data_IF_150085363887
#
_entry.id   IF_150085363887
#
_cell.length_a   1.000
_cell.length_b   1.000
_cell.length_c   1.000
_cell.angle_alpha   90.00
_cell.angle_beta   90.00
_cell.angle_gamma   90.00
#
_symmetry.space_group_name_H-M   'P 1'
#
loop_
_entity.id
_entity.type
_entity.pdbx_description
1 polymer ?
#
# COMPACT_ATOMS: atom_id res chain seq x y z
N UNK A 1 -7.98 18.55 28.23
CA UNK A 1 -6.81 17.76 28.61
C UNK A 1 -6.60 16.16 28.61
N UNK A 2 -5.82 15.53 27.65
CA UNK A 2 -5.70 14.49 27.08
C UNK A 2 -4.74 13.98 28.45
N UNK A 3 -5.50 12.65 29.59
CA UNK A 3 -4.87 12.08 30.62
C UNK A 3 -4.41 11.27 30.27
N UNK A 4 -2.70 11.44 30.67
CA UNK A 4 -2.33 10.14 30.84
C UNK A 4 -2.45 8.66 31.37
N UNK A 5 -2.44 7.83 30.84
CA UNK A 5 -2.90 6.66 31.25
C UNK A 5 -1.83 5.11 31.34
N UNK A 6 -1.91 5.01 32.88
CA UNK A 6 -0.46 3.88 32.41
C UNK A 6 -0.81 2.37 31.80
N UNK A 7 -0.02 2.02 31.43
CA UNK A 7 -0.47 0.89 30.31
C UNK A 7 0.28 -0.42 30.38
N UNK A 8 -0.01 -1.30 31.58
CA UNK A 8 1.48 -2.48 31.76
C UNK A 8 1.17 -3.52 30.24
N UNK A 9 2.44 -4.00 29.61
CA UNK A 9 2.77 -4.56 28.49
C UNK A 9 2.58 -6.32 29.34
N UNK A 10 1.36 -7.20 29.11
CA UNK A 10 1.42 -8.10 29.17
C UNK A 10 2.42 -8.83 29.32
N UNK A 11 3.48 -9.13 27.99
CA UNK A 11 4.93 -9.86 27.89
C UNK A 11 5.63 -9.63 28.15
N UNK A 12 6.58 -8.39 28.35
CA UNK A 12 7.29 -7.90 29.48
C UNK A 12 7.33 -7.16 30.84
N UNK A 13 6.08 -7.13 31.21
CA UNK A 13 5.75 -6.59 32.27
C UNK A 13 5.67 -4.81 32.89
N UNK A 14 6.25 -3.95 32.09
CA UNK A 14 7.14 -3.00 32.17
C UNK A 14 5.39 -2.22 31.59
N UNK A 15 5.41 -1.14 32.51
CA UNK A 15 4.54 -0.32 32.51
C UNK A 15 4.83 1.05 31.96
N UNK A 16 4.16 1.70 31.04
CA UNK A 16 4.20 2.59 30.34
C UNK A 16 3.15 3.56 30.31
N UNK A 17 3.43 5.02 29.71
CA UNK A 17 1.95 6.23 29.67
C UNK A 17 1.64 6.33 28.28
N UNK A 18 1.03 6.10 28.25
CA UNK A 18 -0.15 6.20 26.95
C UNK A 18 -0.94 7.54 26.94
N UNK A 19 -0.91 8.29 25.92
CA UNK A 19 -1.27 9.83 26.18
C UNK A 19 -2.00 9.74 24.66
N UNK A 20 -3.66 9.36 24.92
CA UNK A 20 -4.34 9.20 23.56
C UNK A 20 -4.57 10.21 22.84
N UNK A 21 -4.49 10.14 21.53
CA UNK A 21 -4.16 10.95 20.14
C UNK A 21 -5.35 11.35 20.09
N UNK A 22 -6.19 13.40 19.88
CA UNK A 22 -7.43 13.93 19.57
C UNK A 22 -7.41 14.09 18.39
N UNK A 23 -8.70 13.58 18.01
CA UNK A 23 -9.16 13.34 15.99
C UNK A 23 -9.79 14.93 15.83
N UNK A 24 -9.97 15.79 15.49
CA UNK A 24 -11.54 16.60 14.84
C UNK A 24 -12.89 15.81 14.16
N UNK A 25 -13.60 16.15 14.94
CA UNK A 25 -15.04 15.70 14.46
C UNK A 25 -15.32 16.73 13.46
N UNK A 26 -16.13 16.08 12.57
CA UNK A 26 -16.84 16.82 11.35
C UNK A 26 -17.45 18.15 12.06
N UNK A 27 -18.21 18.16 13.34
CA UNK A 27 -18.27 19.25 14.02
C UNK A 27 -17.29 20.69 14.37
N UNK A 28 -15.70 20.09 14.37
CA UNK A 28 -14.75 20.90 14.43
C UNK A 28 -14.31 20.53 15.98
N UNK A 29 -14.92 19.71 16.95
CA UNK A 29 -14.89 19.62 17.81
C UNK A 29 -13.95 18.51 18.32
N UNK A 30 -13.17 18.50 19.43
CA UNK A 30 -11.75 17.40 19.92
C UNK A 30 -12.65 15.95 20.20
N UNK A 31 -12.33 14.79 19.50
CA UNK A 31 -12.65 13.74 19.91
C UNK A 31 -11.77 12.59 20.21
N UNK A 32 -11.45 12.17 21.64
CA UNK A 32 -10.71 11.24 22.32
C UNK A 32 -11.38 9.50 22.64
N UNK A 33 -10.60 8.81 22.07
CA UNK A 33 -11.61 7.55 22.05
C UNK A 33 -10.93 7.49 23.93
N UNK A 34 -12.80 6.71 24.71
CA UNK A 34 -13.13 6.96 25.89
C UNK A 34 -12.08 5.42 26.17
N UNK A 35 -10.98 5.55 27.07
CA UNK A 35 -10.24 4.24 27.30
C UNK A 35 -10.81 3.79 28.67
N UNK A 36 -10.50 2.51 28.77
CA UNK A 36 -11.02 1.66 30.11
C UNK A 36 -9.95 1.42 30.74
N UNK A 37 -10.13 2.17 31.94
CA UNK A 37 -9.27 2.30 33.14
C UNK A 37 -8.80 1.39 33.57
N UNK A 38 -7.52 0.44 33.76
CA UNK A 38 -7.65 -0.68 34.58
C UNK A 38 -7.66 -2.24 34.13
N UNK A 39 -8.62 -1.65 32.43
CA UNK A 39 -8.51 -3.02 31.54
C UNK A 39 -6.91 -3.52 31.36
N UNK A 40 -6.77 -5.08 31.13
CA UNK A 40 -5.17 -4.88 30.72
C UNK A 40 -5.14 -4.73 29.05
N UNK A 41 -4.09 -4.39 29.16
CA UNK A 41 -3.63 -3.85 27.05
C UNK A 41 -3.07 -5.52 26.37
N UNK A 42 -3.96 -5.35 25.50
CA UNK A 42 -4.14 -6.76 24.56
C UNK A 42 -2.81 -6.91 23.51
N UNK A 43 -2.22 -7.84 23.82
CA UNK A 43 -0.67 -7.83 22.72
C UNK A 43 -1.94 -7.83 21.24
N UNK A 44 -1.37 -7.54 20.05
CA UNK A 44 -1.67 -7.28 18.58
C UNK A 44 -0.88 -8.41 18.08
N UNK A 45 -1.67 -9.71 17.94
CA UNK A 45 -0.78 -10.66 17.06
C UNK A 45 -1.44 -10.71 15.99
N UNK A 46 -2.56 -10.64 15.21
CA UNK A 46 -2.92 -10.33 13.76
C UNK A 46 -3.95 -9.04 13.75
N UNK A 47 -3.94 -8.24 12.59
CA UNK A 47 -4.49 -7.09 12.13
C UNK A 47 -5.46 -7.33 11.23
N UNK A 48 -6.91 -7.24 11.10
CA UNK A 48 -7.33 -7.20 9.95
C UNK A 48 -8.20 -5.56 10.11
N UNK A 49 -8.63 -5.36 8.46
CA UNK A 49 -9.21 -4.04 8.40
C UNK A 49 -10.19 -3.89 9.42
N UNK A 50 -10.65 -3.97 9.90
CA UNK A 50 -12.55 -4.40 10.62
C UNK A 50 -11.57 -4.23 12.10
N UNK A 51 -10.63 -4.51 12.55
CA UNK A 51 -10.20 -4.42 13.81
C UNK A 51 -9.36 -3.20 14.39
N UNK A 52 -8.97 -2.03 13.16
CA UNK A 52 -7.85 -0.53 13.43
C UNK A 52 -9.34 0.12 13.74
N UNK A 53 -11.02 -0.06 13.83
CA UNK A 53 -11.20 0.75 14.28
C UNK A 53 -11.96 0.49 15.37
N UNK A 54 -12.39 2.28 15.97
CA UNK A 54 -13.27 1.78 17.38
C UNK A 54 -14.29 2.84 16.77
N UNK A 55 -15.73 2.86 17.46
CA UNK A 55 -16.89 3.68 17.23
C UNK A 55 -16.63 4.73 18.42
N UNK A 56 -16.33 6.13 18.28
CA UNK A 56 -16.60 6.93 19.23
C UNK A 56 -17.82 7.91 19.27
N UNK A 57 -18.29 8.22 20.38
CA UNK A 57 -19.56 9.65 20.49
C UNK A 57 -18.63 10.26 20.60
N UNK A 58 -18.60 11.53 19.72
CA UNK A 58 -18.84 12.82 19.79
C UNK A 58 -19.48 13.92 20.96
N UNK A 59 -18.93 13.82 22.02
CA UNK A 59 -19.55 14.91 23.22
C UNK A 59 -20.53 15.81 22.95
N UNK A 60 -19.92 16.77 22.33
CA UNK A 60 -20.62 18.43 21.56
C UNK A 60 -21.84 17.79 20.64
N UNK A 61 -21.44 16.91 19.44
CA UNK A 61 -22.82 16.88 18.53
C UNK A 61 -23.24 15.81 18.81
N UNK A 62 -22.91 14.50 19.01
CA UNK A 62 -23.34 12.98 19.87
C UNK A 62 -23.39 12.45 18.26
N UNK A 63 -22.49 12.68 17.43
CA UNK A 63 -22.47 11.72 15.96
C UNK A 63 -21.47 10.33 16.58
N UNK A 64 -21.79 9.21 16.29
CA UNK A 64 -20.76 7.98 16.47
C UNK A 64 -20.28 7.81 14.95
N UNK A 65 -18.80 7.89 15.28
CA UNK A 65 -17.79 7.71 13.71
C UNK A 65 -17.12 6.68 14.26
N UNK A 66 -16.11 6.12 13.12
CA UNK A 66 -15.10 5.40 13.45
C UNK A 66 -13.61 6.01 13.71
N UNK A 67 -12.64 6.13 14.29
CA UNK A 67 -11.85 6.44 14.84
C UNK A 67 -10.58 5.69 14.77
N UNK A 68 -9.43 5.88 14.78
CA UNK A 68 -8.24 4.96 14.92
C UNK A 68 -7.98 4.23 15.70
N UNK A 69 -8.41 2.70 16.28
CA UNK A 69 -8.00 2.64 17.18
C UNK A 69 -7.10 2.59 18.56
N UNK A 70 -6.66 2.71 19.88
CA UNK A 70 -5.46 3.35 20.20
C UNK A 70 -4.48 1.96 20.60
N UNK A 71 -3.08 2.42 19.80
CA UNK A 71 -2.13 1.38 20.21
C UNK A 71 -0.82 1.90 20.30
N UNK A 72 -0.22 1.36 21.20
CA UNK A 72 0.94 1.67 22.10
C UNK A 72 2.18 0.51 21.66
N UNK A 73 3.22 0.82 21.20
CA UNK A 73 4.57 0.01 20.99
C UNK A 73 5.06 0.14 22.55
N UNK A 74 5.59 -1.12 22.68
CA UNK A 74 6.68 -1.43 24.05
C UNK A 74 7.67 -1.98 23.30
N UNK A 75 8.66 -1.19 24.30
CA UNK A 75 10.07 -1.06 24.24
C UNK A 75 10.69 -3.46 23.75
N UNK A 76 9.69 -4.38 24.44
CA UNK A 76 10.20 -5.21 23.91
C UNK A 76 9.69 -6.12 22.48
N UNK A 77 9.20 -5.21 21.59
CA UNK A 77 8.63 -5.13 20.54
C UNK A 77 7.39 -5.58 20.42
N UNK A 78 6.60 -5.86 21.52
CA UNK A 78 4.61 -6.18 21.72
C UNK A 78 4.42 -4.84 21.06
N UNK A 79 3.11 -4.99 19.89
CA UNK A 79 2.11 -3.45 20.09
C UNK A 79 1.23 -3.91 21.11
N UNK A 80 0.59 -2.67 21.55
CA UNK A 80 -0.57 -3.40 22.37
C UNK A 80 -1.96 -2.21 22.31
N UNK A 81 -2.97 -2.97 22.22
CA UNK A 81 -4.39 -2.41 22.08
C UNK A 81 -4.88 -1.95 22.93
N UNK A 82 -5.10 -0.40 23.63
CA UNK A 82 -5.60 0.17 24.80
C UNK A 82 -7.08 -0.08 24.48
N UNK A 83 -7.87 -0.82 25.39
CA UNK A 83 -9.14 -0.94 25.37
C UNK A 83 -9.88 0.66 25.96
N UNK A 84 -10.61 0.00 24.85
CA UNK A 84 -11.84 1.44 24.45
C UNK A 84 -13.37 1.35 25.13
N UNK A 85 -13.66 2.07 25.87
CA UNK A 85 -15.14 1.50 26.70
C UNK A 85 -16.60 1.87 25.39
N UNK A 86 -17.26 0.78 25.49
CA UNK A 86 -18.39 0.27 24.76
C UNK A 86 -18.08 -0.26 23.67
N UNK A 87 -16.61 -1.00 23.33
CA UNK A 87 -16.35 -1.71 22.38
C UNK A 87 -15.99 -3.25 22.71
N UNK A 88 -16.65 -4.16 22.03
CA UNK A 88 -16.47 -5.45 22.73
C UNK A 88 -14.93 -5.67 21.94
N UNK A 89 -14.70 -6.81 23.43
CA UNK A 89 -13.29 -7.12 22.66
C UNK A 89 -13.52 -8.62 21.97
N UNK A 90 -12.77 -8.71 21.09
CA UNK A 90 -12.22 -9.24 19.69
C UNK A 90 -12.66 -10.63 20.71
N UNK A 91 -13.50 -11.45 20.45
CA UNK A 91 -13.23 -12.93 20.96
C UNK A 91 -12.79 -13.71 20.27
N UNK A 92 -12.46 -14.85 20.92
CA UNK A 92 -11.09 -15.48 19.96
C UNK A 92 -11.84 -16.99 19.83
N UNK A 93 -13.08 -17.13 19.74
CA UNK A 93 -13.31 -18.53 19.24
C UNK A 93 -14.89 -17.73 18.85
N UNK A 94 -14.67 -17.93 17.12
CA UNK A 94 -15.92 -18.44 16.36
C UNK A 94 -15.62 -17.98 15.29
N UNK A 95 -15.17 -19.72 15.03
CA UNK A 95 -15.50 -19.79 13.45
C UNK A 95 -16.96 -19.73 12.55
N UNK A 96 -16.70 -19.70 11.53
CA UNK A 96 -18.08 -19.47 10.67
C UNK A 96 -17.80 -20.56 9.86
N UNK A 97 -18.25 -21.36 9.73
CA UNK A 97 -18.44 -22.74 8.24
C UNK A 97 -20.11 -22.87 8.52
N UNK A 98 -20.44 -22.24 7.29
CA UNK A 98 -21.39 -22.72 6.39
C UNK A 98 -21.82 -21.29 5.09
N UNK A 99 -21.72 -21.78 4.12
CA UNK A 99 -22.49 -21.80 2.90
C UNK A 99 -23.96 -21.25 3.05
N UNK A 100 -23.58 -19.83 1.76
CA UNK A 100 -24.81 -19.80 1.24
C UNK A 100 -24.69 -20.11 -0.15
N UNK A 101 -24.64 -20.69 -1.34
CA UNK A 101 -24.52 -21.06 -2.33
C UNK A 101 -26.45 -20.03 -3.08
N UNK A 102 -26.10 -18.98 -3.60
CA UNK A 102 -26.95 -18.41 -4.43
C UNK A 102 -26.85 -17.60 -5.48
N UNK A 103 -26.99 -18.22 -6.79
CA UNK A 103 -26.68 -17.68 -7.77
C UNK A 103 -27.92 -16.86 -8.87
N UNK A 104 -27.63 -15.97 -9.52
CA UNK A 104 -28.70 -14.93 -9.93
C UNK A 104 -27.45 -13.94 -10.98
N UNK A 105 -28.10 -14.61 -12.66
CA UNK A 105 -27.56 -14.27 -13.56
C UNK A 105 -27.67 -12.55 -13.67
N UNK A 106 -26.56 -11.75 -14.29
CA UNK A 106 -26.61 -10.83 -14.65
C UNK A 106 -26.71 -10.75 -16.03
N UNK A 107 -28.56 -9.67 -16.62
CA UNK A 107 -28.11 -9.82 -18.03
C UNK A 107 -27.68 -9.10 -18.80
N UNK A 108 -26.50 -8.79 -19.40
CA UNK A 108 -25.89 -8.29 -20.57
C UNK A 108 -26.50 -7.57 -21.40
N UNK A 109 -25.94 -5.63 -21.39
CA UNK A 109 -26.84 -5.37 -22.85
C UNK A 109 -26.28 -5.68 -23.85
N UNK A 110 -27.38 -5.91 -25.05
CA UNK A 110 -27.75 -6.15 -26.14
C UNK A 110 -27.24 -5.16 -26.82
N UNK A 111 -26.41 -5.36 -28.21
CA UNK A 111 -25.65 -5.21 -28.90
C UNK A 111 -26.83 -4.94 -30.43
N UNK A 112 -27.45 -3.79 -31.39
CA UNK A 112 -27.75 -3.71 -32.32
C UNK A 112 -26.87 -4.00 -33.46
N UNK A 113 -27.21 -4.55 -34.62
CA UNK A 113 -26.26 -4.78 -35.81
C UNK A 113 -25.86 -3.54 -36.92
N UNK A 114 -24.54 -4.38 -37.76
CA UNK A 114 -23.73 -3.82 -38.72
C UNK A 114 -24.78 -3.66 -39.47
N UNK A 115 -24.20 -2.51 -40.62
CA UNK A 115 -24.55 -2.68 -41.92
C UNK A 115 -23.04 -1.85 -43.12
N UNK A 116 -23.03 -3.01 -43.83
CA UNK A 116 -22.55 -2.53 -44.91
C UNK A 116 -22.52 -0.96 -45.53
N UNK A 117 -21.38 -0.77 -46.35
CA UNK A 117 -21.60 0.59 -47.33
C UNK A 117 -22.03 0.37 -48.49
N UNK A 118 -21.97 1.58 -49.46
CA UNK A 118 -20.56 1.42 -50.31
C UNK A 118 -19.44 3.24 -50.32
N UNK A 119 -18.44 2.77 -51.18
CA UNK A 119 -17.90 3.53 -51.69
C UNK A 119 -18.57 4.88 -52.20
N UNK A 120 -18.11 5.62 -52.24
CA UNK A 120 -17.56 7.08 -53.72
C UNK A 120 -16.98 7.96 -53.19
N UNK A 121 -15.39 8.43 -53.83
CA UNK A 121 -14.68 9.37 -54.26
C UNK A 121 -15.36 10.52 -53.61
N UNK A 122 -14.77 11.83 -53.42
CA UNK A 122 -14.42 13.05 -53.73
C UNK A 122 -13.36 14.12 -53.14
N UNK A 123 -11.57 13.64 -53.58
CA UNK A 123 -10.74 14.56 -53.70
C UNK A 123 -11.25 16.52 -52.83
N UNK A 124 -10.36 16.39 -51.83
CA UNK A 124 -10.53 17.73 -51.02
C UNK A 124 -8.85 17.93 -50.78
N UNK A 125 -8.31 18.92 -51.01
CA UNK A 125 -7.26 19.70 -50.32
C UNK A 125 -6.68 18.85 -48.84
N UNK A 126 -5.86 18.42 -48.55
CA UNK A 126 -5.64 18.09 -47.40
C UNK A 126 -5.18 19.36 -46.61
N UNK A 127 -5.22 19.52 -44.87
CA UNK A 127 -4.35 20.41 -44.38
C UNK A 127 -3.39 20.68 -44.46
N UNK A 128 -2.58 21.88 -44.21
CA UNK A 128 -0.98 22.16 -44.24
C UNK A 128 -0.70 21.48 -42.40
N UNK A 129 0.51 19.98 -42.69
CA UNK A 129 0.68 19.78 -42.13
C UNK A 129 1.54 20.71 -41.09
N UNK A 130 0.82 20.86 -39.74
CA UNK A 130 1.97 21.17 -38.82
C UNK A 130 3.22 20.51 -38.14
N UNK A 131 3.42 20.37 -38.08
CA UNK A 131 5.33 19.30 -37.60
C UNK A 131 4.43 19.28 -36.06
N UNK A 132 4.18 18.08 -36.33
CA UNK A 132 4.35 17.36 -34.79
C UNK A 132 5.73 17.30 -33.82
N UNK A 133 6.03 18.05 -32.95
CA UNK A 133 7.13 18.25 -31.99
C UNK A 133 7.52 16.60 -31.83
N UNK A 134 7.98 16.08 -32.22
CA UNK A 134 8.89 14.74 -32.08
C UNK A 134 8.61 13.98 -30.35
N UNK A 135 7.64 13.26 -30.73
CA UNK A 135 7.09 12.41 -29.49
C UNK A 135 8.22 11.50 -29.08
N UNK A 136 9.36 11.40 -29.44
CA UNK A 136 10.12 10.06 -29.32
C UNK A 136 11.21 10.26 -28.15
N UNK A 137 10.79 9.69 -26.72
CA UNK A 137 11.51 10.06 -25.47
C UNK A 137 13.13 10.10 -25.90
N UNK A 138 13.96 10.99 -25.14
CA UNK A 138 15.34 11.22 -25.42
C UNK A 138 15.83 9.44 -25.30
N UNK A 139 16.90 9.13 -25.62
CA UNK A 139 17.42 7.57 -25.16
C UNK A 139 17.61 7.21 -24.75
N UNK A 140 17.48 6.93 -23.05
CA UNK A 140 18.11 6.49 -21.51
C UNK A 140 19.25 5.84 -21.87
N UNK A 141 20.41 6.74 -21.15
CA UNK A 141 21.78 6.28 -20.91
C UNK A 141 21.54 4.64 -20.55
N UNK A 142 22.57 3.50 -20.72
CA UNK A 142 22.41 2.63 -19.83
C UNK A 142 23.03 2.53 -18.41
N UNK A 143 22.18 1.73 -18.35
CA UNK A 143 22.12 1.91 -16.16
C UNK A 143 23.39 1.25 -16.38
N UNK A 144 23.93 2.08 -14.65
CA UNK A 144 25.35 1.45 -14.33
C UNK A 144 24.82 1.45 -12.71
N UNK A 145 25.11 -0.27 -12.62
CA UNK A 145 24.56 -1.18 -11.51
C UNK A 145 25.80 -1.05 -10.33
N UNK A 146 25.04 -1.15 -9.19
CA UNK A 146 26.15 -1.47 -7.95
C UNK A 146 25.85 -2.70 -7.34
N UNK A 147 27.11 -3.54 -7.08
CA UNK A 147 27.25 -4.98 -6.44
C UNK A 147 26.73 -4.53 -5.37
N UNK A 148 25.29 -5.92 -5.11
CA UNK A 148 24.25 -6.13 -3.82
C UNK A 148 25.39 -7.12 -3.17
N UNK A 149 25.72 -6.87 -2.01
CA UNK A 149 26.33 -7.51 -0.77
C UNK A 149 25.92 -7.36 0.59
N UNK A 150 25.09 -6.37 0.59
CA UNK A 150 24.39 -5.96 1.78
C UNK A 150 22.73 -5.48 1.47
N UNK A 151 21.53 -5.77 2.48
CA UNK A 151 20.32 -4.73 2.44
C UNK A 151 20.79 -3.18 2.28
N UNK A 152 21.67 -2.51 2.62
CA UNK A 152 21.99 -1.49 2.05
C UNK A 152 22.21 -1.35 0.64
N UNK A 153 23.13 -2.00 0.41
CA UNK A 153 23.08 -2.08 -2.01
C UNK A 153 22.28 -2.59 -2.44
N UNK A 154 21.24 -3.18 -2.16
CA UNK A 154 19.76 -3.17 -2.38
C UNK A 154 18.96 -2.08 -2.40
N UNK A 155 19.14 -1.50 -1.47
CA UNK A 155 18.52 -0.19 -1.15
C UNK A 155 19.17 1.13 -2.24
N UNK A 156 20.16 0.92 -2.63
CA UNK A 156 21.21 1.51 -3.24
C UNK A 156 21.17 1.36 -4.62
N UNK A 157 21.06 0.21 -5.30
CA UNK A 157 20.70 -0.48 -6.66
C UNK A 157 19.39 0.13 -6.53
N UNK A 158 18.45 0.41 -6.32
CA UNK A 158 16.84 0.19 -6.29
C UNK A 158 16.85 1.99 -6.65
N UNK A 159 17.88 2.67 -5.38
CA UNK A 159 17.95 4.32 -5.60
C UNK A 159 18.31 4.94 -7.11
N UNK A 160 19.20 4.20 -7.37
CA UNK A 160 19.87 4.37 -8.67
C UNK A 160 19.03 3.94 -10.01
N UNK A 161 18.23 2.82 -9.72
CA UNK A 161 17.56 2.44 -10.85
C UNK A 161 16.15 3.38 -10.98
N UNK A 162 15.14 3.59 -9.31
CA UNK A 162 14.57 4.69 -10.42
C UNK A 162 15.07 6.09 -10.19
N UNK A 163 16.27 6.58 -10.18
CA UNK A 163 16.96 8.17 -10.78
C UNK A 163 16.94 7.78 -12.32
N UNK A 164 17.16 6.38 -12.75
CA UNK A 164 17.41 6.26 -14.21
C UNK A 164 16.14 6.15 -14.89
N UNK A 165 15.17 5.80 -13.99
CA UNK A 165 13.96 5.55 -15.12
C UNK A 165 13.43 7.29 -14.67
N UNK A 166 13.99 8.30 -14.14
CA UNK A 166 13.47 9.28 -14.37
C UNK A 166 13.31 10.14 -12.49
N UNK A 167 12.90 9.29 -11.83
CA UNK A 167 12.51 9.79 -10.82
C UNK A 167 13.57 10.05 -10.16
N UNK A 168 13.06 11.59 -9.43
CA UNK A 168 13.80 12.56 -8.57
C UNK A 168 13.50 12.79 -6.64
N UNK A 169 14.53 13.29 -6.08
CA UNK A 169 14.22 13.32 -5.04
C UNK A 169 14.02 11.93 -3.96
N UNK A 170 14.22 10.83 -4.31
CA UNK A 170 14.37 9.93 -3.60
C UNK A 170 14.81 9.68 -2.29
N UNK A 171 13.51 9.53 -1.53
CA UNK A 171 13.43 9.71 -0.38
C UNK A 171 13.16 8.01 0.48
N UNK A 172 13.55 7.85 1.91
CA UNK A 172 13.01 7.24 2.73
C UNK A 172 11.34 7.18 2.53
N UNK A 173 10.48 6.48 2.46
CA UNK A 173 9.11 6.24 2.56
C UNK A 173 8.81 6.50 3.89
N UNK A 174 8.29 7.63 4.77
CA UNK A 174 7.33 8.60 5.79
C UNK A 174 6.80 7.14 6.42
N UNK A 175 6.02 6.34 6.31
CA UNK A 175 5.51 4.61 6.80
C UNK A 175 6.37 3.56 5.89
N UNK A 176 6.29 3.64 7.65
CA UNK A 176 7.48 2.15 7.53
C UNK A 176 6.62 0.94 6.87
N UNK A 177 6.94 0.14 5.51
CA UNK A 177 6.09 -1.07 5.54
C UNK A 177 5.79 -1.99 6.08
N UNK A 178 4.83 -2.83 5.97
CA UNK A 178 4.49 -3.66 6.91
C UNK A 178 5.73 -4.68 6.89
N UNK A 179 6.12 -4.91 5.55
CA UNK A 179 7.63 -5.91 5.52
C UNK A 179 8.85 -5.14 4.35
N UNK A 180 10.12 -5.61 4.42
CA UNK A 180 11.13 -4.75 3.90
C UNK A 180 11.40 -3.17 4.06
N UNK A 181 11.68 -2.60 3.37
CA UNK A 181 12.19 -1.20 3.19
C UNK A 181 11.72 -0.52 2.04
N UNK A 182 11.24 0.46 2.36
CA UNK A 182 10.05 2.02 1.60
C UNK A 182 10.92 2.55 1.17
N UNK A 183 10.97 3.55 -0.22
CA UNK A 183 11.47 4.61 -0.85
C UNK A 183 10.37 4.97 -0.93
N UNK A 184 10.43 6.70 -1.30
CA UNK A 184 9.75 7.15 -2.13
C UNK A 184 9.97 8.69 -3.00
N UNK A 185 9.11 8.98 -4.01
CA UNK A 185 9.89 10.14 -4.66
C UNK A 185 8.68 10.43 -5.35
N UNK A 186 8.45 11.91 -5.52
CA UNK A 186 7.20 12.13 -6.37
C UNK A 186 6.68 11.47 -7.70
N UNK A 187 5.39 11.03 -7.60
CA UNK A 187 4.65 10.18 -8.15
C UNK A 187 5.03 8.21 -7.74
N UNK A 188 5.79 8.55 -7.18
CA UNK A 188 6.21 6.94 -7.18
C UNK A 188 6.26 6.30 -5.54
N UNK A 189 6.20 5.17 -5.60
CA UNK A 189 6.39 4.42 -3.82
C UNK A 189 7.06 3.40 -4.25
N UNK A 190 8.26 2.85 -3.69
CA UNK A 190 8.82 1.70 -3.88
C UNK A 190 8.92 0.68 -2.68
N UNK A 191 8.82 -0.28 -2.79
CA UNK A 191 9.11 -1.49 -1.57
C UNK A 191 9.99 -2.29 -1.49
N UNK A 192 11.18 -2.38 -1.31
CA UNK A 192 12.92 -3.41 -1.25
C UNK A 192 12.72 -4.50 -0.60
N UNK A 193 12.26 -5.51 -0.87
CA UNK A 193 12.83 -6.53 0.30
C UNK A 193 14.09 -7.45 0.08
N UNK A 194 15.30 -6.74 0.62
CA UNK A 194 16.57 -7.52 0.79
C UNK A 194 16.67 -8.91 0.89
N UNK A 195 15.88 -9.48 2.17
CA UNK A 195 15.64 -10.84 2.88
C UNK A 195 16.21 -11.68 1.97
N UNK A 196 16.33 -13.03 2.39
CA UNK A 196 16.05 -14.34 1.67
C UNK A 196 14.80 -15.02 1.43
N UNK A 197 13.61 -14.15 1.91
CA UNK A 197 11.96 -14.14 2.29
C UNK A 197 11.25 -13.67 0.74
N UNK A 198 10.76 -14.90 0.18
CA UNK A 198 9.82 -14.56 -1.22
C UNK A 198 8.44 -13.26 -0.92
N UNK A 199 8.53 -12.25 -1.90
CA UNK A 199 7.30 -11.63 -1.27
C UNK A 199 6.07 -12.20 -1.71
N UNK A 200 4.75 -11.96 -0.55
CA UNK A 200 3.44 -12.75 -0.29
C UNK A 200 2.64 -11.59 -1.09
N UNK A 201 1.90 -12.54 -1.18
CA UNK A 201 0.74 -11.69 -1.59
C UNK A 201 0.15 -10.55 -0.70
N UNK A 202 -0.06 -10.78 0.70
CA UNK A 202 -0.40 -9.36 1.88
C UNK A 202 0.80 -8.31 1.39
N UNK A 203 1.60 -8.36 0.95
CA UNK A 203 2.97 -7.18 0.62
C UNK A 203 2.55 -6.85 -0.27
N UNK A 204 2.25 -7.34 -1.31
CA UNK A 204 1.78 -7.01 -2.79
C UNK A 204 0.59 -6.00 -2.67
N UNK A 205 -0.26 -6.28 -1.76
CA UNK A 205 -1.54 -5.98 -1.42
C UNK A 205 -1.66 -4.56 -1.09
N UNK A 206 -0.64 -4.82 0.28
CA UNK A 206 -0.21 -3.37 1.36
C UNK A 206 0.79 -2.38 0.41
N UNK A 207 1.11 -3.13 -0.52
CA UNK A 207 1.94 -1.75 -1.31
C UNK A 207 1.18 -1.11 -2.31
N UNK A 208 0.12 -1.78 -2.82
CA UNK A 208 -1.08 -1.35 -3.74
C UNK A 208 -1.73 -0.21 -2.84
N UNK A 209 -2.24 -0.52 -1.71
CA UNK A 209 -2.87 0.46 -1.23
C UNK A 209 -2.20 1.20 -0.68
N UNK A 210 -0.89 1.70 -0.49
CA UNK A 210 -0.13 2.39 -0.17
C UNK A 210 -0.27 4.05 -1.19
N UNK A 211 -0.03 2.71 -2.41
CA UNK A 211 0.04 3.58 -4.04
C UNK A 211 -0.97 4.47 -3.77
N UNK A 212 -2.26 3.28 -3.84
CA UNK A 212 -3.25 4.52 -4.09
C UNK A 212 -3.53 5.52 -3.05
N UNK A 213 -2.96 5.25 -2.02
CA UNK A 213 -3.29 6.34 -0.86
C UNK A 213 -2.13 7.71 -0.92
N UNK A 214 -1.15 7.22 -1.39
CA UNK A 214 -0.25 8.37 -1.92
C UNK A 214 -0.67 8.90 -3.48
N UNK A 215 -1.52 8.58 -4.09
CA UNK A 215 -1.78 8.58 -5.37
C UNK A 215 -0.63 8.59 -6.45
N UNK A 216 0.09 7.67 -5.90
CA UNK A 216 1.61 7.26 -6.55
C UNK A 216 1.54 5.52 -7.11
N UNK A 217 2.26 5.76 -8.30
CA UNK A 217 2.93 4.31 -8.88
C UNK A 217 3.11 3.81 -7.78
N UNK A 218 3.02 2.51 -7.60
CA UNK A 218 3.75 1.32 -6.64
C UNK A 218 4.56 0.26 -7.28
N UNK A 219 6.40 0.22 -6.62
CA UNK A 219 6.55 -0.56 -7.64
C UNK A 219 7.22 -2.02 -6.35
N UNK A 220 7.50 -2.64 -6.42
CA UNK A 220 8.23 -3.70 -5.87
C UNK A 220 9.48 -4.23 -6.29
N UNK A 221 10.39 -4.43 -5.36
CA UNK A 221 11.90 -5.17 -5.74
C UNK A 221 11.93 -6.40 -4.70
N UNK A 222 12.37 -7.60 -4.98
CA UNK A 222 12.99 -8.79 -3.80
C UNK A 222 13.91 -8.96 -4.06
N UNK A 223 14.78 -9.39 -3.42
CA UNK A 223 16.01 -10.13 -3.69
C UNK A 223 15.68 -11.84 -3.77
N UNK A 224 14.63 -12.46 -3.07
CA UNK A 224 14.44 -13.70 -3.15
C UNK A 224 13.00 -14.21 -4.38
N UNK A 225 12.54 -12.91 -4.87
CA UNK A 225 11.49 -13.27 -5.39
C UNK A 225 10.26 -12.85 -4.71
N UNK A 226 8.93 -13.69 -5.66
CA UNK A 226 7.91 -13.79 -5.22
C UNK A 226 7.31 -15.09 -5.28
N UNK A 227 6.16 -15.06 -4.11
CA UNK A 227 5.32 -16.38 -4.61
C UNK A 227 4.13 -16.22 -5.60
N UNK A 228 3.55 -17.52 -6.12
CA UNK A 228 2.96 -17.26 -7.14
C UNK A 228 1.67 -16.63 -6.99
N UNK A 229 0.96 -16.37 -6.09
CA UNK A 229 -0.21 -15.55 -5.94
C UNK A 229 0.31 -14.37 -6.16
N UNK A 230 1.43 -13.65 -5.18
CA UNK A 230 1.60 -12.59 -5.32
C UNK A 230 2.20 -11.88 -6.68
N UNK A 231 2.68 -12.82 -7.65
CA UNK A 231 3.01 -12.45 -8.87
C UNK A 231 1.58 -12.32 -9.60
N UNK A 232 0.04 -13.22 -10.11
CA UNK A 232 -0.78 -13.48 -10.04
C UNK A 232 -1.56 -11.90 -9.99
N UNK A 233 -1.71 -11.46 -8.43
CA UNK A 233 -1.89 -10.32 -8.26
C UNK A 233 -1.75 -9.05 -8.46
N UNK A 234 -0.22 -9.07 -8.63
CA UNK A 234 0.26 -8.02 -8.81
C UNK A 234 0.07 -7.77 -10.58
N UNK A 235 -0.50 -8.58 -11.56
CA UNK A 235 -0.69 -8.48 -12.72
C UNK A 235 -2.09 -8.11 -12.37
N UNK A 236 -2.98 -8.26 -11.56
CA UNK A 236 -4.23 -7.99 -11.60
C UNK A 236 -4.76 -6.37 -11.28
N UNK A 237 -3.18 -5.95 -10.64
CA UNK A 237 -3.25 -4.75 -9.66
C UNK A 237 -2.39 -4.11 -10.47
N UNK A 238 -1.75 -3.81 -11.61
CA UNK A 238 -0.65 -3.43 -12.08
C UNK A 238 -0.17 -2.67 -11.64
N UNK A 239 0.78 -3.92 -10.96
CA UNK A 239 1.77 -3.58 -9.85
C UNK A 239 3.45 -4.24 -10.65
N UNK A 240 4.22 -3.26 -10.79
CA UNK A 240 4.97 -3.97 -11.51
C UNK A 240 6.14 -3.98 -9.98
N UNK A 241 6.98 -5.43 -10.56
CA UNK A 241 7.95 -6.21 -9.83
C UNK A 241 9.17 -6.91 -10.54
N UNK A 242 10.34 -6.58 -9.98
CA UNK A 242 11.76 -6.67 -10.03
C UNK A 242 11.92 -7.91 -9.37
N UNK A 243 12.71 -8.96 -9.62
CA UNK A 243 13.99 -9.58 -8.89
C UNK A 243 15.17 -8.51 -8.72
N UNK A 244 15.75 -8.22 -8.33
CA UNK A 244 17.04 -7.82 -7.91
C UNK A 244 18.34 -9.09 -7.91
N UNK A 245 19.43 -9.37 -9.05
CA UNK A 245 20.23 -9.83 -8.91
C UNK A 245 21.58 -9.36 -8.28
N UNK A 246 22.41 -9.88 -7.93
CA UNK A 246 23.27 -9.88 -7.13
C UNK A 246 24.47 -9.44 -7.75
N UNK A 247 24.60 -8.54 -8.85
CA UNK A 247 25.33 -7.71 -9.54
C UNK A 247 24.45 -6.63 -9.67
N UNK A 248 23.40 -6.15 -9.05
CA UNK A 248 22.46 -5.04 -9.18
C UNK A 248 21.69 -4.48 -9.97
N UNK A 249 21.46 -5.43 -11.21
CA UNK A 249 20.44 -4.72 -12.22
C UNK A 249 19.11 -5.63 -11.66
N UNK A 250 17.87 -4.83 -11.28
CA UNK A 250 16.74 -5.24 -11.50
C UNK A 250 16.14 -6.02 -12.81
N UNK A 251 15.54 -6.78 -12.41
CA UNK A 251 15.47 -7.90 -13.73
C UNK A 251 13.46 -7.73 -14.04
N UNK A 252 12.59 -7.01 -14.45
CA UNK A 252 11.80 -7.43 -14.69
C UNK A 252 10.89 -8.48 -14.79
N UNK A 253 9.86 -9.21 -13.78
CA UNK A 253 9.38 -10.32 -13.72
C UNK A 253 7.61 -10.33 -14.42
N UNK A 254 6.98 -9.10 -14.44
CA UNK A 254 5.69 -8.79 -14.90
C UNK A 254 5.71 -8.08 -16.52
N UNK A 255 4.72 -7.75 -16.74
CA UNK A 255 4.51 -6.67 -18.06
C UNK A 255 4.35 -5.09 -17.30
N UNK A 256 3.71 -4.95 -16.15
CA UNK A 256 3.49 -3.23 -15.10
C UNK A 256 4.98 -3.34 -15.26
N UNK A 257 5.94 -4.13 -14.71
CA UNK A 257 7.40 -3.85 -14.83
C UNK A 257 8.49 -3.16 -16.05
N UNK A 258 8.22 -4.41 -17.13
CA UNK A 258 8.47 -3.75 -18.81
C UNK A 258 7.64 -2.69 -19.12
N UNK A 259 6.74 -2.73 -18.96
CA UNK A 259 5.93 -1.18 -19.18
C UNK A 259 6.61 0.21 -18.40
N UNK A 260 6.58 -0.08 -17.27
CA UNK A 260 7.60 1.03 -16.23
C UNK A 260 9.01 1.01 -16.80
N UNK A 261 9.91 0.14 -17.55
CA UNK A 261 10.95 0.68 -17.94
C UNK A 261 10.54 1.03 -19.18
N UNK A 262 9.86 1.33 -19.77
CA UNK A 262 9.68 1.65 -21.49
C UNK A 262 8.97 2.75 -20.69
N UNK A 263 8.23 3.26 -20.29
CA UNK A 263 7.81 4.37 -20.14
C UNK A 263 8.80 5.57 -19.57
N UNK A 264 9.61 5.10 -18.05
CA UNK A 264 9.68 6.07 -16.99
C UNK A 264 8.27 6.82 -16.43
N UNK A 265 9.27 8.00 -15.33
CA UNK A 265 8.85 8.83 -14.67
C UNK A 265 8.21 9.40 -15.39
#
# INVERSE_FOLDING_TARGET
MAQNVPVRCPACRREQVYVPPVYPCSCGAPVVAPLRRGAPAEPVTHRTWLDDWVTVRCSACGRRDRWPRPELGCACGTVLRIPVEGDPAPSHDASPDSDVAGGALWPGPAHPPTADGPAADATRPGPAHIPLPPTAPVPRPAFQPVAIRTARDAVTAVALYLRWLGYRDIRRADQRPSSGIGLAARGVVAQVEPSVRPATLRDVECLWLTGMTESAVCVYFSLAGYDEDARTRADELDVPLFVLDLAGVPQPVNNPADELIAAGA
#
